data_IF_606507932205
#
_entry.id   IF_606507932205
#
_cell.length_a   1.000
_cell.length_b   1.000
_cell.length_c   1.000
_cell.angle_alpha   90.00
_cell.angle_beta   90.00
_cell.angle_gamma   90.00
#
_symmetry.space_group_name_H-M   'P 1'
#
loop_
_entity.id
_entity.type
_entity.pdbx_description
1 polymer ?
#
# COMPACT_ATOMS: atom_id res chain seq x y z
N UNK A 1 -20.22 7.61 13.94
CA UNK A 1 -19.84 7.30 12.23
C UNK A 1 -18.39 7.03 11.77
N UNK A 2 -17.95 5.98 11.27
CA UNK A 2 -16.84 5.88 11.24
C UNK A 2 -16.12 6.83 9.90
N UNK A 3 -15.33 8.04 10.38
CA UNK A 3 -14.63 8.42 9.30
C UNK A 3 -13.80 7.42 8.70
N UNK A 4 -14.58 6.95 7.62
CA UNK A 4 -13.69 5.74 6.45
C UNK A 4 -12.69 6.75 5.92
N UNK A 5 -11.53 6.03 5.77
CA UNK A 5 -10.12 6.73 5.67
C UNK A 5 -10.53 7.25 4.18
N UNK A 6 -9.94 8.17 3.89
CA UNK A 6 -9.83 8.70 2.36
C UNK A 6 -8.92 7.79 1.37
N UNK A 7 -7.81 7.41 1.88
CA UNK A 7 -7.24 6.23 0.88
C UNK A 7 -8.31 4.76 0.68
N UNK A 8 -9.26 4.78 1.68
CA UNK A 8 -10.16 3.41 1.49
C UNK A 8 -11.43 3.90 0.63
N UNK A 9 -11.85 5.01 0.59
CA UNK A 9 -12.41 5.56 -0.36
C UNK A 9 -12.25 5.87 -2.18
N UNK A 10 -11.01 5.21 -2.26
CA UNK A 10 -9.85 5.18 -3.51
C UNK A 10 -8.93 4.70 -3.74
N UNK A 11 -9.34 3.79 -3.22
CA UNK A 11 -8.55 2.25 -3.44
C UNK A 11 -8.60 1.73 -4.97
N UNK A 12 -9.60 1.85 -5.89
CA UNK A 12 -9.30 1.83 -7.62
C UNK A 12 -8.78 2.98 -7.92
N UNK A 13 -8.03 3.53 -7.38
CA UNK A 13 -6.87 4.56 -8.08
C UNK A 13 -6.01 4.11 -7.79
N UNK A 14 -5.45 3.08 -6.98
CA UNK A 14 -4.21 2.77 -6.89
C UNK A 14 -3.72 2.26 -7.99
N UNK A 15 -2.47 2.44 -8.17
CA UNK A 15 -1.59 1.94 -9.65
C UNK A 15 -0.20 2.21 -8.91
N UNK A 16 1.35 1.28 -9.62
CA UNK A 16 2.40 1.73 -9.38
C UNK A 16 3.17 1.93 -11.01
N UNK A 17 4.26 2.28 -11.13
CA UNK A 17 4.72 2.18 -12.40
C UNK A 17 5.44 0.58 -12.26
N UNK A 18 6.11 0.34 -13.84
CA UNK A 18 6.89 -0.75 -13.59
C UNK A 18 7.87 -0.87 -12.68
N UNK A 19 8.87 -0.01 -12.42
CA UNK A 19 9.94 -0.03 -11.46
C UNK A 19 9.45 -0.26 -10.12
N UNK A 20 8.18 0.31 -9.88
CA UNK A 20 7.66 0.16 -8.32
C UNK A 20 7.02 -1.21 -8.05
N UNK A 21 6.44 -1.67 -9.30
CA UNK A 21 6.02 -3.39 -9.53
C UNK A 21 7.56 -4.20 -8.82
N UNK A 22 8.76 -3.99 -9.66
CA UNK A 22 9.48 -5.03 -9.17
C UNK A 22 10.12 -4.65 -7.64
N UNK A 23 10.53 -3.14 -7.86
CA UNK A 23 10.54 -2.79 -6.25
C UNK A 23 9.97 -3.55 -5.23
N UNK A 24 8.65 -3.77 -5.23
CA UNK A 24 7.42 -4.38 -4.12
C UNK A 24 7.59 -5.94 -4.08
N UNK A 25 8.37 -6.24 -5.32
CA UNK A 25 8.22 -7.82 -5.58
C UNK A 25 9.32 -8.04 -5.18
N UNK A 26 10.68 -7.18 -4.91
CA UNK A 26 11.59 -7.66 -4.32
C UNK A 26 11.55 -7.37 -2.92
N UNK A 27 11.39 -6.39 -2.49
CA UNK A 27 11.03 -5.90 -1.45
C UNK A 27 10.34 -7.04 -0.14
N UNK A 28 9.53 -7.60 -1.07
CA UNK A 28 8.24 -8.70 -0.42
C UNK A 28 8.78 -9.98 -0.69
N UNK A 29 9.84 -10.39 -1.58
CA UNK A 29 9.68 -11.37 -2.07
C UNK A 29 9.02 -12.18 -2.68
N UNK A 30 8.01 -11.16 -3.36
CA UNK A 30 6.74 -11.45 -3.87
C UNK A 30 6.09 -11.95 -5.28
N UNK A 31 5.59 -13.26 -5.06
CA UNK A 31 5.75 -14.03 -6.41
C UNK A 31 3.91 -13.60 -6.95
N UNK A 32 3.93 -12.92 -7.57
CA UNK A 32 2.32 -12.02 -8.28
C UNK A 32 2.39 -11.92 -9.21
N UNK A 33 2.06 -11.93 -10.19
CA UNK A 33 1.57 -11.17 -11.57
C UNK A 33 1.12 -9.66 -11.00
N UNK A 34 0.00 -9.93 -10.30
CA UNK A 34 -0.98 -8.25 -10.33
C UNK A 34 -0.52 -7.78 -8.32
N UNK A 35 0.40 -6.88 -8.95
CA UNK A 35 1.61 -6.45 -7.15
C UNK A 35 -0.10 -5.36 -6.73
N UNK A 36 -0.60 -4.86 -7.59
CA UNK A 36 -1.60 -3.24 -7.30
C UNK A 36 -2.76 -4.18 -6.54
N UNK A 37 -3.31 -5.30 -7.09
CA UNK A 37 -4.16 -6.20 -6.21
C UNK A 37 -3.51 -6.56 -5.32
N UNK A 38 -2.99 -6.94 -4.67
CA UNK A 38 -2.33 -7.22 -4.15
C UNK A 38 -1.93 -6.42 -2.81
N UNK A 39 -1.49 -5.20 -3.13
CA UNK A 39 -1.28 -4.34 -2.40
C UNK A 39 -3.18 -3.75 -1.70
N UNK A 40 -3.93 -3.72 -3.05
CA UNK A 40 -4.75 -3.39 -2.40
C UNK A 40 -6.03 -4.25 -0.90
N UNK A 41 -6.20 -5.42 -1.33
CA UNK A 41 -6.14 -6.23 -0.59
C UNK A 41 -5.94 -5.99 0.91
N UNK A 42 -4.16 -6.19 0.95
CA UNK A 42 -3.39 -5.78 2.13
C UNK A 42 -4.14 -4.73 2.82
N UNK A 43 -4.36 -3.19 2.33
CA UNK A 43 -4.92 -2.03 2.90
C UNK A 43 -6.05 -2.39 3.04
N UNK A 44 -6.84 -3.10 2.55
CA UNK A 44 -8.46 -3.26 2.90
C UNK A 44 -8.44 -4.56 4.44
N UNK A 45 -7.60 -5.26 4.50
CA UNK A 45 -7.43 -5.92 5.83
C UNK A 45 -8.16 -4.76 6.97
N UNK A 46 -8.94 -5.51 7.69
CA UNK A 46 -9.14 -4.90 8.87
C UNK A 46 -8.15 -5.11 10.14
N UNK A 47 -6.83 -5.52 9.78
CA UNK A 47 -5.93 -5.42 10.73
C UNK A 47 -5.09 -4.17 10.11
N UNK A 48 -5.23 -3.53 9.00
CA UNK A 48 -4.54 -2.74 8.77
C UNK A 48 -3.96 -0.89 9.03
N UNK A 49 -3.57 -0.67 9.64
CA UNK A 49 -3.49 0.91 10.37
C UNK A 49 -2.68 1.45 9.36
N UNK A 50 -3.63 2.56 9.25
CA UNK A 50 -3.30 3.57 7.69
C UNK A 50 -2.94 5.21 8.83
N UNK A 51 -1.85 5.45 8.30
CA UNK A 51 -1.71 7.04 8.93
C UNK A 51 -1.07 7.97 7.54
N UNK A 52 -1.35 8.78 7.46
CA UNK A 52 -0.68 10.06 6.93
C UNK A 52 0.05 10.97 6.90
N UNK A 53 1.00 10.76 6.40
CA UNK A 53 2.50 11.44 6.90
C UNK A 53 2.70 13.02 5.73
N UNK A 54 2.38 13.82 5.86
CA UNK A 54 2.62 14.93 4.57
C UNK A 54 1.75 14.36 3.71
N UNK A 55 2.44 14.36 2.00
CA UNK A 55 2.51 13.89 0.91
C UNK A 55 1.98 12.37 0.61
N UNK A 56 2.13 10.98 2.46
CA UNK A 56 1.80 9.86 1.58
C UNK A 56 0.78 9.19 2.92
N UNK A 57 0.49 8.43 2.17
CA UNK A 57 -0.32 6.95 3.43
C UNK A 57 1.31 6.43 3.55
N UNK A 58 0.98 5.60 5.21
CA UNK A 58 2.03 4.50 5.53
C UNK A 58 0.81 3.27 5.92
N UNK A 59 0.59 2.72 5.64
CA UNK A 59 0.03 1.48 6.18
C UNK A 59 0.81 0.24 6.52
N UNK A 60 0.64 -0.18 7.90
CA UNK A 60 0.91 -1.15 8.30
C UNK A 60 0.11 -2.10 8.13
N UNK A 61 0.29 -3.72 8.02
CA UNK A 61 -0.55 -4.46 8.33
C UNK A 61 -0.12 -5.48 7.79
N UNK A 62 -0.11 -6.62 9.12
CA UNK A 62 0.76 -7.74 9.28
C UNK A 62 2.10 -7.88 9.31
N UNK A 63 3.15 -8.31 8.55
CA UNK A 63 4.71 -7.85 8.94
C UNK A 63 4.97 -7.26 7.75
N UNK A 64 4.17 -6.57 7.15
CA UNK A 64 4.26 -5.20 6.05
C UNK A 64 4.12 -3.89 6.11
N UNK A 65 4.79 -2.99 5.52
CA UNK A 65 4.51 -1.63 5.31
C UNK A 65 4.51 -1.26 3.87
N UNK A 66 3.36 -0.60 3.59
CA UNK A 66 3.20 -0.26 2.23
C UNK A 66 2.93 1.55 2.39
N UNK A 67 3.85 2.02 1.18
CA UNK A 67 3.42 3.39 1.29
C UNK A 67 3.19 3.99 0.26
N UNK A 68 1.95 4.77 0.03
CA UNK A 68 1.31 5.41 -0.91
C UNK A 68 1.01 6.47 -1.20
N UNK A 69 1.47 7.33 -2.00
CA UNK A 69 1.34 8.89 -2.68
C UNK A 69 -0.01 9.17 -2.23
N UNK A 70 -0.64 10.11 -1.29
CA UNK A 70 -1.95 11.04 -1.42
C UNK A 70 -2.80 11.54 -2.29
N UNK A 71 -1.99 11.78 -2.86
CA UNK A 71 -2.78 12.74 -4.31
C UNK A 71 -2.54 12.11 -5.54
N UNK A 72 -1.54 11.05 -5.99
CA UNK A 72 -1.59 10.05 -7.23
C UNK A 72 -1.87 9.00 -6.95
N UNK A 73 -2.20 8.38 -5.76
CA UNK A 73 -2.36 6.86 -5.55
C UNK A 73 -1.56 6.32 -5.74
N UNK A 74 -0.28 6.76 -6.09
CA UNK A 74 1.05 5.98 -7.05
C UNK A 74 1.43 4.91 -5.40
N UNK A 75 1.18 3.44 -5.79
CA UNK A 75 2.01 2.72 -4.53
C UNK A 75 3.62 3.27 -4.45
N UNK A 76 3.96 3.40 -3.80
CA UNK A 76 5.94 4.28 -3.70
C UNK A 76 6.63 2.40 -3.69
N UNK A 77 5.94 2.44 -2.70
CA UNK A 77 6.90 0.83 -2.16
C UNK A 77 6.08 -0.11 -1.29
N UNK A 78 6.22 -1.43 -0.90
CA UNK A 78 6.31 -2.32 0.09
C UNK A 78 6.90 -2.61 0.48
N UNK A 79 7.28 -3.19 2.23
CA UNK A 79 8.71 -3.64 2.14
C UNK A 79 8.15 -4.87 3.34
N UNK A 80 8.91 -5.17 3.73
CA UNK A 80 8.54 -5.99 5.18
C UNK A 80 8.64 -4.87 6.27
N UNK A 81 8.01 -5.28 7.37
CA UNK A 81 8.44 -4.56 8.87
C UNK A 81 9.47 -4.93 9.07
N UNK A 82 10.26 -4.27 9.69
CA UNK A 82 11.67 -4.24 10.17
C UNK A 82 11.79 -4.48 11.51
N UNK A 83 12.25 -5.82 12.05
CA UNK A 83 12.04 -6.15 13.75
C UNK A 83 13.26 -5.81 14.39
#
# INVERSE_FOLDING_TARGET
>A
MNVENELLKNLDRLHTTELGVVRIKKNLSLETNDVVNWCKTKIESPNAIINRKGKNWYISVYDCIITVNAHSYTIITAHKEKK
#
